data_IF_294014599329
#
_entry.id   IF_294014599329
#
_cell.length_a   1.000
_cell.length_b   1.000
_cell.length_c   1.000
_cell.angle_alpha   90.00
_cell.angle_beta   90.00
_cell.angle_gamma   90.00
#
_symmetry.space_group_name_H-M   'P 1'
#
loop_
_entity.id
_entity.type
_entity.pdbx_description
1 polymer ?
#
# COMPACT_ATOMS: atom_id res chain seq x y z
N UNK A 1 -14.97 -0.16 2.15
CA UNK A 1 -14.34 0.09 3.62
C UNK A 1 -14.82 1.70 3.34
N UNK A 2 -16.18 2.45 3.36
CA UNK A 2 -16.27 3.70 3.33
C UNK A 2 -15.61 4.63 4.43
N UNK A 3 -14.82 5.68 4.01
CA UNK A 3 -14.93 6.90 5.17
C UNK A 3 -15.58 7.51 6.07
N UNK A 4 -16.53 6.80 6.09
CA UNK A 4 -17.52 6.42 7.21
C UNK A 4 -16.69 5.78 8.50
N UNK A 5 -16.37 4.88 8.23
CA UNK A 5 -16.03 3.85 9.18
C UNK A 5 -14.03 4.37 10.31
N UNK A 6 -13.61 5.01 9.43
CA UNK A 6 -12.50 6.07 10.20
C UNK A 6 -13.45 6.86 10.64
N UNK A 7 -14.13 8.05 10.96
CA UNK A 7 -14.90 8.46 11.83
C UNK A 7 -15.50 8.26 13.00
N UNK A 8 -15.30 6.60 12.84
CA UNK A 8 -15.90 6.06 14.19
C UNK A 8 -14.87 5.47 15.33
N UNK A 9 -13.51 5.24 14.70
CA UNK A 9 -12.39 4.71 15.05
C UNK A 9 -11.96 5.50 16.23
N UNK A 10 -12.07 4.72 17.42
CA UNK A 10 -11.90 5.69 18.89
C UNK A 10 -9.80 6.04 18.47
N UNK A 11 -9.35 6.91 19.51
CA UNK A 11 -8.15 7.44 19.29
C UNK A 11 -7.17 6.04 19.62
N UNK A 12 -7.20 5.09 20.44
CA UNK A 12 -6.30 4.21 20.33
C UNK A 12 -6.35 3.38 19.39
N UNK A 13 -7.54 2.48 18.76
CA UNK A 13 -7.63 2.07 17.39
C UNK A 13 -6.77 3.11 16.20
N UNK A 14 -6.74 4.20 16.17
CA UNK A 14 -5.75 5.17 15.16
C UNK A 14 -4.58 5.02 15.67
N UNK A 15 -3.94 4.96 16.70
CA UNK A 15 -2.62 4.50 17.38
C UNK A 15 -2.28 3.26 17.13
N UNK A 16 -2.64 2.37 16.78
CA UNK A 16 -2.29 0.80 16.53
C UNK A 16 -1.72 0.91 15.43
N UNK A 17 -0.68 -0.13 16.07
CA UNK A 17 -0.01 -0.38 14.81
C UNK A 17 -0.79 -1.74 13.27
N UNK A 18 -1.57 -2.66 14.19
CA UNK A 18 -2.74 -3.47 13.37
C UNK A 18 -3.27 -3.46 14.05
N UNK A 19 -4.11 -4.48 13.15
CA UNK A 19 -5.63 -4.75 14.11
C UNK A 19 -5.80 -6.16 13.43
N UNK A 20 -6.64 -7.08 14.23
CA UNK A 20 -6.64 -8.37 13.86
C UNK A 20 -8.54 -8.19 13.66
N UNK A 21 -8.43 -8.25 12.15
CA UNK A 21 -10.09 -8.53 11.76
C UNK A 21 -11.05 -9.60 11.90
N UNK A 22 -9.93 -10.62 12.02
CA UNK A 22 -10.89 -12.53 11.65
C UNK A 22 -9.55 -13.19 12.45
N UNK A 23 -9.76 -14.30 12.98
CA UNK A 23 -9.06 -15.15 14.00
C UNK A 23 -9.37 -14.42 15.15
N UNK A 24 -8.73 -15.79 16.04
CA UNK A 24 -8.44 -16.11 17.48
C UNK A 24 -6.79 -15.99 17.54
N UNK A 25 -5.53 -15.68 17.47
CA UNK A 25 -4.69 -15.56 17.12
C UNK A 25 -4.21 -16.15 18.50
N UNK A 26 -3.29 -16.68 18.97
CA UNK A 26 -2.36 -16.97 20.82
C UNK A 26 -1.56 -15.61 20.94
N UNK A 27 -1.12 -15.73 21.94
CA UNK A 27 -0.18 -14.72 22.58
C UNK A 27 0.98 -14.86 21.95
N UNK A 28 1.81 -15.75 21.35
CA UNK A 28 2.88 -15.85 21.21
C UNK A 28 2.76 -15.70 19.25
N UNK A 29 1.52 -15.92 18.63
CA UNK A 29 1.63 -15.40 17.16
C UNK A 29 1.59 -13.86 17.02
N UNK A 30 0.58 -13.45 18.46
CA UNK A 30 0.43 -12.09 18.34
C UNK A 30 1.73 -11.75 18.69
N UNK A 31 3.09 -12.21 19.72
CA UNK A 31 3.82 -11.94 19.66
C UNK A 31 4.84 -12.13 18.51
N UNK A 32 5.27 -13.34 17.94
CA UNK A 32 6.02 -13.07 16.70
C UNK A 32 5.47 -12.14 15.63
N UNK A 33 4.17 -11.84 15.32
CA UNK A 33 3.83 -10.63 14.32
C UNK A 33 4.38 -9.43 14.87
N UNK A 34 4.15 -8.97 15.74
CA UNK A 34 4.83 -7.51 16.53
C UNK A 34 5.90 -7.76 16.52
N UNK A 35 7.10 -8.85 16.96
CA UNK A 35 8.28 -9.13 16.54
C UNK A 35 8.75 -8.68 14.66
N UNK A 36 8.07 -9.39 14.10
CA UNK A 36 8.08 -9.17 12.78
C UNK A 36 8.14 -7.98 12.17
N UNK A 37 6.83 -6.97 12.46
CA UNK A 37 6.83 -5.68 12.00
C UNK A 37 7.75 -4.76 12.71
N UNK A 38 8.33 -4.74 13.93
CA UNK A 38 9.29 -4.36 14.54
C UNK A 38 10.64 -4.02 13.77
N UNK A 39 10.91 -5.44 13.07
CA UNK A 39 12.34 -5.83 12.54
C UNK A 39 12.33 -5.23 11.18
N UNK A 40 10.88 -5.13 10.19
CA UNK A 40 10.86 -4.57 9.36
C UNK A 40 10.79 -3.07 9.72
N UNK A 41 10.38 -2.52 10.64
CA UNK A 41 10.13 -0.54 11.23
C UNK A 41 12.11 -0.42 10.99
N UNK A 42 12.63 -0.99 11.35
CA UNK A 42 14.25 -0.97 11.90
C UNK A 42 14.99 -1.30 10.92
N UNK A 43 15.10 -1.92 9.71
CA UNK A 43 15.44 -2.43 8.80
C UNK A 43 15.74 -1.55 7.60
N UNK A 44 15.01 -0.58 7.46
CA UNK A 44 15.15 0.93 7.00
C UNK A 44 16.40 1.71 7.17
N UNK A 45 17.15 1.73 7.81
CA UNK A 45 17.78 3.32 8.36
C UNK A 45 19.03 3.14 8.20
N UNK A 46 19.60 2.34 7.54
CA UNK A 46 21.55 2.19 7.48
C UNK A 46 21.85 2.50 6.29
N UNK A 47 21.13 2.05 5.20
CA UNK A 47 21.82 2.48 3.73
C UNK A 47 21.62 3.92 2.70
N UNK A 48 21.56 4.53 2.07
CA UNK A 48 21.19 5.67 1.47
C UNK A 48 20.38 5.04 0.48
N UNK A 49 19.59 5.39 0.76
CA UNK A 49 17.74 4.64 -0.55
C UNK A 49 18.35 5.02 -1.93
N UNK A 50 18.67 3.64 -2.92
CA UNK A 50 18.79 4.20 -4.10
C UNK A 50 17.77 5.67 -4.94
N UNK A 51 18.28 6.29 -5.57
CA UNK A 51 16.62 7.45 -6.24
C UNK A 51 15.96 6.44 -6.90
N UNK A 52 14.74 6.58 -6.29
CA UNK A 52 13.32 6.04 -6.26
C UNK A 52 13.05 5.65 -7.76
N UNK A 53 12.80 5.20 -8.54
CA UNK A 53 12.07 5.09 -9.91
C UNK A 53 10.89 6.10 -10.07
N UNK A 54 10.74 6.15 -11.07
CA UNK A 54 9.44 6.73 -10.78
C UNK A 54 8.28 6.13 -11.08
N UNK A 55 7.48 6.21 -9.88
CA UNK A 55 6.17 5.32 -9.81
C UNK A 55 5.34 5.61 -10.99
N UNK A 56 5.35 4.52 -12.03
CA UNK A 56 4.76 5.19 -12.95
C UNK A 56 3.07 5.07 -12.41
N UNK A 57 2.87 4.10 -11.42
CA UNK A 57 1.37 3.95 -11.17
C UNK A 57 1.15 5.13 -10.81
N UNK A 58 1.40 6.01 -9.72
CA UNK A 58 1.24 6.84 -9.11
C UNK A 58 1.50 8.52 -10.11
N UNK A 59 1.75 8.22 -11.10
CA UNK A 59 2.49 9.26 -12.21
C UNK A 59 1.18 9.99 -12.64
N UNK A 60 1.40 11.49 -12.33
CA UNK A 60 -0.13 12.41 -12.49
C UNK A 60 -0.75 12.22 -14.01
N UNK A 61 -0.21 11.73 -15.22
CA UNK A 61 -0.55 11.68 -16.19
C UNK A 61 -1.47 10.02 -16.58
N UNK A 62 -1.58 8.90 -14.97
CA UNK A 62 -2.25 8.20 -15.37
C UNK A 62 -3.70 8.60 -14.78
N UNK A 63 -3.39 10.00 -14.10
CA UNK A 63 -5.17 10.27 -13.87
C UNK A 63 -5.89 10.81 -14.90
N UNK A 64 -5.10 11.36 -15.72
CA UNK A 64 -5.91 12.11 -16.87
C UNK A 64 -5.65 11.10 -18.45
N UNK A 65 -7.04 11.00 -18.54
CA UNK A 65 -7.37 10.49 -19.87
C UNK A 65 -6.45 10.60 -21.09
N UNK A 66 -5.90 9.65 -21.66
CA UNK A 66 -5.20 9.72 -22.64
C UNK A 66 -5.86 9.43 -23.97
N UNK A 67 -6.00 10.07 -25.41
CA UNK A 67 -6.58 9.66 -26.46
C UNK A 67 -6.45 8.52 -26.72
N UNK A 68 -7.23 7.39 -26.63
CA UNK A 68 -7.53 6.32 -27.77
C UNK A 68 -7.09 5.97 -29.09
N UNK A 69 -6.03 5.57 -29.44
CA UNK A 69 -5.77 5.25 -31.27
C UNK A 69 -6.30 3.82 -31.83
N UNK A 70 -7.02 4.46 -32.62
CA UNK A 70 -7.23 2.80 -33.45
C UNK A 70 -6.04 2.30 -33.72
N UNK A 71 -5.95 0.89 -33.84
CA UNK A 71 -5.22 0.28 -34.65
C UNK A 71 -4.88 -1.30 -34.55
N UNK A 72 -3.90 -1.96 -34.96
CA UNK A 72 -3.49 -3.40 -33.83
C UNK A 72 -2.37 -3.29 -32.69
N UNK A 73 -3.02 -4.06 -31.78
CA UNK A 73 -2.81 -4.48 -30.42
C UNK A 73 -2.86 -2.70 -29.64
N UNK A 74 -3.72 -1.71 -30.12
CA UNK A 74 -3.59 -0.67 -29.66
C UNK A 74 -4.41 -0.67 -28.39
N UNK A 75 -6.15 -1.36 -28.27
CA UNK A 75 -6.78 -1.87 -27.40
C UNK A 75 -5.52 -2.38 -26.35
N UNK A 76 -4.80 -3.40 -26.10
CA UNK A 76 -4.27 -4.17 -25.67
C UNK A 76 -3.24 -2.89 -24.94
N UNK A 77 -2.45 -1.87 -25.62
CA UNK A 77 -2.02 -0.84 -25.38
C UNK A 77 -2.27 -0.05 -23.97
N UNK A 78 -3.48 0.14 -24.32
CA UNK A 78 -4.13 1.21 -23.70
C UNK A 78 -4.33 0.98 -21.90
N UNK A 79 -3.60 0.22 -21.72
CA UNK A 79 -4.34 0.09 -19.95
C UNK A 79 -2.49 -0.36 -19.45
N UNK A 80 -1.49 -0.40 -19.94
CA UNK A 80 0.17 -0.48 -19.64
C UNK A 80 0.54 1.44 -19.30
N UNK A 81 1.52 1.31 -18.03
CA UNK A 81 1.99 2.67 -18.03
C UNK A 81 2.84 2.92 -18.89
N UNK A 82 2.97 4.39 -19.13
CA UNK A 82 4.33 4.82 -20.49
C UNK A 82 5.34 5.10 -19.60
#
# INVERSE_FOLDING_TARGET
MTAADEKRATPEQRRALFRVVRGTPDDHELAALTVAVAAMASAGSDEPAPPAEPDLWSHPAAQLRASLHAGPGAWRASGLPR
#
